data_IF_204204794368
#
_entry.id   IF_204204794368
#
_cell.length_a   1.000
_cell.length_b   1.000
_cell.length_c   1.000
_cell.angle_alpha   90.00
_cell.angle_beta   90.00
_cell.angle_gamma   90.00
#
_symmetry.space_group_name_H-M   'P 1'
#
loop_
_entity.id
_entity.type
_entity.pdbx_description
1 polymer ?
#
# COMPACT_ATOMS: atom_id res chain seq x y z
N UNK A 1 19.65 -9.47 33.01
CA UNK A 1 21.16 -9.42 31.98
C UNK A 1 19.67 -9.64 30.76
N UNK A 2 19.53 -11.03 30.46
CA UNK A 2 19.37 -12.08 29.12
C UNK A 2 17.28 -11.21 28.78
N UNK A 3 16.64 -10.97 30.47
CA UNK A 3 15.17 -10.16 29.95
C UNK A 3 15.12 -8.95 29.50
N UNK A 4 16.36 -8.01 30.00
CA UNK A 4 16.43 -6.65 29.57
C UNK A 4 16.28 -6.43 28.04
N UNK A 5 17.73 -7.55 27.77
CA UNK A 5 18.21 -7.42 26.69
C UNK A 5 16.92 -7.75 25.61
N UNK A 6 15.81 -9.06 25.62
CA UNK A 6 14.59 -9.45 24.90
C UNK A 6 13.83 -8.06 25.13
N UNK A 7 13.43 -7.54 26.39
CA UNK A 7 12.61 -6.16 26.63
C UNK A 7 12.63 -5.19 25.45
N UNK A 8 14.43 -4.91 25.33
CA UNK A 8 14.66 -3.90 24.32
C UNK A 8 14.48 -4.47 22.63
N UNK A 9 14.56 -5.65 22.63
CA UNK A 9 14.69 -6.26 20.88
C UNK A 9 13.07 -6.30 20.90
N UNK A 10 11.80 -6.45 22.03
CA UNK A 10 10.79 -6.44 21.60
C UNK A 10 10.18 -4.67 21.26
N UNK A 11 10.50 -3.50 22.11
CA UNK A 11 10.49 -2.43 22.05
C UNK A 11 10.61 -1.91 20.69
N UNK A 12 11.79 -2.15 20.49
CA UNK A 12 12.59 -1.66 18.87
C UNK A 12 11.91 -1.93 17.63
N UNK A 13 10.81 -3.39 17.88
CA UNK A 13 9.74 -3.00 16.50
C UNK A 13 8.67 -2.41 16.35
N UNK A 14 8.66 -1.21 17.42
CA UNK A 14 7.98 -0.32 17.30
C UNK A 14 7.63 0.41 16.26
N UNK A 15 9.22 0.83 16.30
CA UNK A 15 9.56 1.89 15.54
C UNK A 15 9.84 1.40 13.37
N UNK A 16 9.57 0.31 13.80
CA UNK A 16 9.74 -0.74 12.67
C UNK A 16 8.22 -0.02 11.76
N UNK A 17 8.44 0.75 10.25
CA UNK A 17 7.59 0.54 9.48
C UNK A 17 7.43 -0.19 8.57
N UNK A 18 6.50 -1.15 8.10
CA UNK A 18 5.98 -2.06 7.33
C UNK A 18 5.85 -1.22 5.85
N UNK A 19 6.23 0.13 5.78
CA UNK A 19 5.45 0.69 4.44
C UNK A 19 6.75 0.30 3.37
N UNK A 20 6.22 -0.10 1.92
CA UNK A 20 6.68 -0.12 1.01
C UNK A 20 6.52 1.31 -0.06
N UNK A 21 7.32 1.71 0.12
CA UNK A 21 7.72 3.01 -1.29
C UNK A 21 8.49 2.70 -2.35
N UNK A 22 7.69 2.69 -3.44
CA UNK A 22 8.06 2.32 -4.86
C UNK A 22 9.26 3.65 -5.94
N UNK A 23 10.17 3.60 -5.94
CA UNK A 23 10.79 4.51 -6.66
C UNK A 23 11.78 4.98 -5.56
N UNK A 24 11.64 5.77 -4.31
CA UNK A 24 12.22 6.39 -3.70
C UNK A 24 12.29 5.75 -1.66
N UNK A 25 12.69 6.36 -1.52
CA UNK A 25 12.17 6.70 0.62
C UNK A 25 11.15 7.38 1.00
N UNK A 26 11.00 8.57 0.10
CA UNK A 26 10.20 9.60 0.43
C UNK A 26 8.96 9.90 -0.37
N UNK A 27 7.54 9.03 0.24
CA UNK A 27 6.42 8.77 -0.47
C UNK A 27 5.50 9.89 -0.44
N UNK A 28 4.21 9.82 -0.57
CA UNK A 28 3.45 11.25 -1.03
C UNK A 28 2.06 10.80 0.12
N UNK A 29 2.13 9.79 1.24
CA UNK A 29 0.85 10.04 1.87
C UNK A 29 1.52 10.48 3.27
N UNK A 30 0.47 11.40 3.76
CA UNK A 30 0.72 12.07 4.79
C UNK A 30 1.02 11.23 6.69
N UNK A 31 0.23 10.12 6.52
CA UNK A 31 -0.04 9.11 7.48
C UNK A 31 1.20 7.68 7.31
N UNK A 32 2.38 7.58 7.14
CA UNK A 32 2.78 6.57 6.81
C UNK A 32 2.51 4.88 7.48
N UNK A 33 1.71 5.45 8.41
CA UNK A 33 1.16 4.03 9.15
C UNK A 33 0.08 3.33 8.36
N UNK A 34 -0.42 4.11 8.15
CA UNK A 34 -1.89 3.75 7.49
C UNK A 34 -1.90 3.31 6.25
N UNK A 35 -0.55 3.09 5.20
CA UNK A 35 -0.39 2.95 3.93
C UNK A 35 0.28 1.92 3.54
N UNK A 36 0.41 0.35 3.08
CA UNK A 36 1.18 -0.86 3.29
C UNK A 36 2.40 0.14 1.88
N UNK A 37 1.75 0.61 1.05
CA UNK A 37 2.01 0.68 -0.68
C UNK A 37 2.04 2.38 -0.71
N UNK A 38 3.00 2.99 -0.90
CA UNK A 38 3.01 4.16 -1.58
C UNK A 38 4.00 4.31 -2.71
N UNK A 39 3.97 5.65 -3.49
CA UNK A 39 4.59 6.07 -4.70
C UNK A 39 5.63 7.22 -4.49
N UNK A 40 6.59 7.00 -4.90
CA UNK A 40 7.90 8.34 -4.76
C UNK A 40 6.69 9.51 -4.92
N UNK A 41 6.56 10.45 -4.41
CA UNK A 41 6.39 11.93 -5.12
C UNK A 41 7.08 12.59 -6.20
N UNK A 42 6.31 13.40 -7.26
CA UNK A 42 7.06 14.00 -8.36
C UNK A 42 7.26 12.99 -8.93
N UNK A 43 7.67 11.72 -9.05
CA UNK A 43 7.76 10.54 -9.62
C UNK A 43 6.77 10.06 -10.65
N UNK A 44 7.08 10.26 -11.84
CA UNK A 44 6.12 9.23 -12.99
C UNK A 44 6.52 7.33 -12.39
N UNK A 45 5.76 6.98 -11.55
CA UNK A 45 5.70 5.94 -10.37
C UNK A 45 4.49 5.30 -10.75
N UNK A 46 4.21 3.88 -10.74
CA UNK A 46 2.40 3.92 -10.54
C UNK A 46 2.53 2.22 -10.61
N UNK A 47 0.94 1.37 -10.68
CA UNK A 47 0.94 0.38 -11.15
C UNK A 47 0.48 0.39 -12.08
N UNK A 48 1.55 -0.17 -13.64
CA UNK A 48 0.39 -0.27 -14.72
C UNK A 48 -0.79 -1.28 -14.62
N UNK A 49 -2.16 -1.23 -14.30
CA UNK A 49 -3.35 -2.17 -14.27
C UNK A 49 -4.03 -2.26 -15.85
N UNK A 50 -4.42 -3.58 -16.14
CA UNK A 50 -4.90 -4.05 -17.26
C UNK A 50 -6.42 -3.47 -17.20
N UNK A 51 -7.33 -2.58 -18.26
CA UNK A 51 -8.54 -1.51 -17.92
C UNK A 51 -9.22 -2.62 -17.94
N UNK A 52 -10.26 -2.53 -17.26
CA UNK A 52 -11.71 -3.40 -17.16
C UNK A 52 -13.09 -2.77 -17.71
N UNK A 53 -13.40 -2.88 -18.41
CA UNK A 53 -14.37 -1.85 -19.14
C UNK A 53 -15.77 -2.53 -18.80
N UNK A 54 -16.22 -3.70 -18.09
CA UNK A 54 -17.39 -3.85 -18.09
C UNK A 54 -17.00 -4.71 -16.76
N UNK A 55 -17.69 -4.82 -15.18
CA UNK A 55 -17.57 -5.18 -14.34
C UNK A 55 -17.88 -6.62 -14.38
N UNK A 56 -16.86 -7.61 -13.67
CA UNK A 56 -17.37 -8.77 -13.96
C UNK A 56 -18.65 -9.70 -12.84
N UNK A 57 -19.16 -10.19 -13.35
CA UNK A 57 -20.56 -10.18 -12.50
C UNK A 57 -20.71 -12.15 -12.67
N UNK A 58 -20.81 -12.66 -11.85
CA UNK A 58 -21.61 -14.11 -11.86
C UNK A 58 -20.31 -14.66 -11.81
N UNK A 59 -20.30 -16.28 -12.41
CA UNK A 59 -19.29 -16.94 -12.62
C UNK A 59 -18.01 -16.21 -13.46
N UNK A 60 -17.87 -15.21 -13.49
CA UNK A 60 -16.42 -14.17 -14.07
C UNK A 60 -16.01 -13.65 -12.97
N UNK A 61 -16.79 -13.40 -11.70
CA UNK A 61 -16.04 -13.02 -10.68
C UNK A 61 -15.50 -13.83 -9.42
N UNK A 62 -13.74 -13.87 -10.37
CA UNK A 62 -13.37 -14.79 -9.08
C UNK A 62 -12.18 -13.41 -8.44
N UNK A 63 -12.18 -14.61 -7.22
CA UNK A 63 -11.68 -13.73 -5.73
C UNK A 63 -10.23 -13.83 -6.13
N UNK A 64 -9.65 -12.09 -5.20
CA UNK A 64 -7.99 -12.00 -5.61
C UNK A 64 -8.10 -11.16 -6.56
N UNK A 65 -8.97 -10.53 -6.92
CA UNK A 65 -9.12 -9.37 -7.76
C UNK A 65 -8.91 -8.05 -7.62
N UNK A 66 -8.28 -7.07 -7.88
CA UNK A 66 -8.25 -5.20 -6.92
C UNK A 66 -8.65 -4.76 -8.58
N UNK A 67 -10.22 -4.45 -8.61
CA UNK A 67 -10.41 -3.19 -9.23
C UNK A 67 -10.89 -2.12 -8.69
N UNK A 68 -10.12 -0.79 -9.21
CA UNK A 68 -10.48 0.90 -9.02
C UNK A 68 -11.82 0.72 -10.20
N UNK A 69 -12.43 1.62 -9.54
CA UNK A 69 -13.56 2.24 -10.04
C UNK A 69 -12.62 3.94 -10.26
N UNK A 70 -12.19 3.88 -11.83
CA UNK A 70 -11.63 5.02 -11.82
C UNK A 70 -12.68 6.20 -12.89
N UNK A 71 -14.22 6.42 -12.37
CA UNK A 71 -14.95 6.69 -13.42
C UNK A 71 -14.91 8.35 -12.82
N UNK A 72 -14.49 8.60 -11.63
CA UNK A 72 -14.14 9.72 -10.82
C UNK A 72 -12.69 9.76 -10.03
N UNK A 73 -12.00 10.54 -10.66
CA UNK A 73 -10.24 10.60 -10.46
C UNK A 73 -10.16 10.80 -8.85
N UNK A 74 -11.16 11.76 -8.21
CA UNK A 74 -10.87 11.97 -7.12
C UNK A 74 -11.61 11.05 -5.96
N UNK A 75 -12.44 10.21 -6.47
CA UNK A 75 -13.56 9.45 -6.00
C UNK A 75 -13.04 7.92 -5.32
N UNK A 76 -11.75 7.44 -5.84
CA UNK A 76 -11.51 6.11 -5.81
C UNK A 76 -10.49 6.12 -3.96
N UNK A 77 -11.12 5.37 -3.42
CA UNK A 77 -11.36 5.39 -2.25
C UNK A 77 -10.58 4.09 -1.85
#
# INVERSE_FOLDING_TARGET
MKKVIFTLLIASFSFANAQVILGDAVGTAANKTSVLLDFAANQNKGIIVPYVRTLPTGNALVGGSIILDATTATAAR
#
